data_IF_570184622625
#
_entry.id   IF_570184622625
#
_cell.length_a   1.000
_cell.length_b   1.000
_cell.length_c   1.000
_cell.angle_alpha   90.00
_cell.angle_beta   90.00
_cell.angle_gamma   90.00
#
_symmetry.space_group_name_H-M   'P 1'
#
loop_
_entity.id
_entity.type
_entity.pdbx_description
1 polymer ?
#
# COMPACT_ATOMS: atom_id res chain seq x y z
N UNK A 1 20.00 9.76 20.08
CA UNK A 1 20.27 10.42 19.58
C UNK A 1 21.12 11.25 19.12
N UNK A 2 21.42 11.11 17.87
CA UNK A 2 23.15 11.39 17.17
C UNK A 2 22.18 12.61 15.61
N UNK A 3 23.31 13.40 16.20
CA UNK A 3 23.17 14.75 15.10
C UNK A 3 24.81 14.12 14.12
N UNK A 4 23.64 14.21 12.59
CA UNK A 4 25.01 13.75 11.69
C UNK A 4 24.56 15.21 11.26
N UNK A 5 25.85 15.77 11.11
CA UNK A 5 26.20 17.51 9.87
C UNK A 5 26.44 16.81 8.50
N UNK A 6 25.52 17.35 7.67
CA UNK A 6 25.99 17.19 6.15
C UNK A 6 25.76 18.62 5.51
N UNK A 7 26.76 19.33 5.72
CA UNK A 7 26.60 20.77 5.13
C UNK A 7 25.75 22.24 6.21
N UNK A 8 25.46 22.94 6.10
CA UNK A 8 24.85 23.62 6.75
C UNK A 8 23.81 23.48 7.11
N UNK A 9 23.34 22.22 7.25
CA UNK A 9 21.61 21.74 7.71
C UNK A 9 21.82 20.63 8.81
N UNK A 10 21.46 21.02 9.64
CA UNK A 10 21.19 19.87 11.05
C UNK A 10 20.01 19.08 10.97
N UNK A 11 19.86 17.84 10.30
CA UNK A 11 18.98 17.12 10.24
C UNK A 11 19.42 15.81 11.73
N UNK A 12 18.06 16.16 12.49
CA UNK A 12 17.63 14.86 13.54
C UNK A 12 17.04 13.86 12.57
N UNK A 13 18.37 12.98 12.10
CA UNK A 13 18.15 11.74 12.21
C UNK A 13 17.62 10.63 13.72
N UNK A 14 16.48 10.70 13.65
CA UNK A 14 16.13 9.50 14.77
C UNK A 14 16.08 8.40 13.97
N UNK A 15 17.41 7.54 14.45
CA UNK A 15 17.65 6.31 14.16
C UNK A 15 16.77 5.97 15.24
N UNK A 16 16.36 4.83 14.89
CA UNK A 16 15.01 3.82 15.61
C UNK A 16 13.71 4.57 15.61
N UNK A 17 12.58 4.73 14.91
CA UNK A 17 11.45 5.03 15.06
C UNK A 17 10.79 3.89 14.32
N UNK A 18 10.61 2.81 15.69
CA UNK A 18 9.12 1.76 14.87
C UNK A 18 8.80 2.59 14.02
N UNK A 19 7.91 2.39 12.68
CA UNK A 19 6.88 2.65 11.90
C UNK A 19 5.87 1.49 11.61
N UNK A 20 4.87 2.25 11.51
CA UNK A 20 3.47 1.33 11.25
C UNK A 20 3.33 1.99 9.71
N UNK A 21 3.84 0.99 8.80
CA UNK A 21 3.73 1.80 7.35
C UNK A 21 1.86 2.47 6.93
N UNK A 22 1.01 0.63 7.06
CA UNK A 22 0.13 0.98 6.79
C UNK A 22 -0.85 -0.61 7.29
N UNK A 23 -1.88 0.02 7.47
CA UNK A 23 -2.71 -1.51 7.46
C UNK A 23 -4.26 -1.59 6.95
N UNK A 24 -5.01 -2.79 7.17
CA UNK A 24 -5.83 -3.10 6.70
C UNK A 24 -6.88 -3.79 6.94
N UNK A 25 -8.15 -3.72 7.08
CA UNK A 25 -9.22 -4.71 8.15
C UNK A 25 -9.87 -5.73 7.29
N UNK A 26 -10.09 -6.45 7.76
CA UNK A 26 -11.46 -7.81 6.89
C UNK A 26 -12.53 -6.93 7.52
N UNK A 27 -12.91 -6.29 8.55
CA UNK A 27 -14.06 -5.88 8.04
C UNK A 27 -14.21 -4.73 9.58
N UNK A 28 -14.94 -3.75 9.28
CA UNK A 28 -15.33 -2.20 9.69
C UNK A 28 -15.68 -2.53 11.48
N UNK A 29 -15.15 -2.09 12.22
CA UNK A 29 -14.98 -2.24 13.92
C UNK A 29 -16.10 -1.70 14.03
N UNK A 30 -17.02 -0.77 13.63
CA UNK A 30 -18.27 -0.03 13.92
C UNK A 30 -19.52 -1.33 13.50
N UNK A 31 -19.15 -2.38 12.61
CA UNK A 31 -19.75 -3.78 12.30
C UNK A 31 -19.87 -4.57 13.01
N UNK A 32 -18.57 -5.23 12.99
CA UNK A 32 -18.48 -6.22 14.04
C UNK A 32 -17.22 -6.30 14.95
N UNK A 33 -17.12 -7.13 15.92
CA UNK A 33 -15.95 -7.13 16.68
C UNK A 33 -14.85 -8.68 15.88
N UNK A 34 -15.42 -9.00 15.12
CA UNK A 34 -14.98 -10.12 14.89
C UNK A 34 -14.14 -9.86 12.92
N UNK A 35 -13.27 -9.38 13.54
CA UNK A 35 -12.31 -8.97 12.31
C UNK A 35 -10.79 -8.74 12.49
N UNK A 36 -10.64 -8.82 11.50
CA UNK A 36 -8.72 -9.09 11.28
C UNK A 36 -8.12 -7.92 11.35
N UNK A 37 -6.74 -7.33 12.06
CA UNK A 37 -6.13 -6.18 11.35
C UNK A 37 -4.93 -6.65 10.75
N UNK A 38 -4.41 -6.02 9.41
CA UNK A 38 -3.28 -6.81 9.66
C UNK A 38 -2.00 -5.52 8.90
N UNK A 39 -0.40 -5.62 9.08
CA UNK A 39 0.01 -4.35 9.01
C UNK A 39 1.17 -4.74 8.81
N UNK A 40 1.50 -4.10 7.62
CA UNK A 40 2.97 -3.68 7.37
C UNK A 40 3.74 -2.98 8.43
N UNK A 41 4.48 -3.73 9.06
CA UNK A 41 6.10 -2.96 9.79
C UNK A 41 7.44 -2.96 9.12
N UNK A 42 7.31 -1.93 9.46
CA UNK A 42 9.22 -0.91 9.11
C UNK A 42 9.10 -2.02 7.81
N UNK A 43 8.20 -1.51 6.98
CA UNK A 43 8.22 -1.69 5.35
C UNK A 43 8.68 -3.28 5.24
N UNK A 44 9.36 -3.95 6.02
CA UNK A 44 9.89 -5.82 6.07
C UNK A 44 9.13 -6.61 6.51
N UNK A 45 8.08 -6.59 7.21
CA UNK A 45 7.59 -7.42 8.07
C UNK A 45 6.12 -7.22 8.29
N UNK A 46 5.21 -8.19 8.02
CA UNK A 46 3.21 -8.18 8.14
C UNK A 46 3.75 -8.40 9.45
N UNK A 47 2.58 -8.31 10.10
CA UNK A 47 2.06 -8.63 11.11
C UNK A 47 0.22 -8.53 11.42
N UNK A 48 -0.24 -9.45 11.85
CA UNK A 48 -1.82 -9.49 12.40
C UNK A 48 -2.18 -9.44 13.71
N UNK A 49 -3.53 -9.16 14.04
CA UNK A 49 -4.00 -9.51 15.22
C UNK A 49 -5.60 -9.36 15.52
N UNK A 50 -6.31 -10.23 15.78
CA UNK A 50 -7.83 -10.24 16.06
C UNK A 50 -7.63 -8.75 17.19
N UNK A 51 -8.81 -8.20 17.22
CA UNK A 51 -9.26 -7.96 18.38
C UNK A 51 -8.76 -8.49 20.18
N UNK A 52 -8.59 -7.57 20.82
CA UNK A 52 -8.23 -8.50 22.07
C UNK A 52 -7.24 -9.58 22.15
N UNK A 53 -6.63 -9.83 20.76
CA UNK A 53 -5.50 -11.04 20.86
C UNK A 53 -3.84 -9.87 20.81
N UNK A 54 -2.96 -10.31 21.29
CA UNK A 54 -1.95 -9.85 20.63
C UNK A 54 -1.48 -9.92 19.31
N UNK A 55 -0.62 -8.73 18.66
CA UNK A 55 -0.05 -8.42 17.44
C UNK A 55 1.12 -10.07 17.56
N UNK A 56 0.47 -10.91 16.35
CA UNK A 56 1.43 -11.83 15.95
C UNK A 56 2.15 -11.84 14.80
N UNK A 57 3.59 -12.08 14.63
CA UNK A 57 4.30 -11.95 13.36
C UNK A 57 3.77 -13.16 11.98
N UNK A 58 3.91 -12.60 11.07
CA UNK A 58 3.91 -13.86 9.85
C UNK A 58 5.03 -14.10 9.44
N UNK A 59 5.27 -15.43 9.30
CA UNK A 59 6.33 -16.16 9.05
C UNK A 59 6.87 -15.82 7.64
N UNK A 60 7.95 -15.14 7.63
CA UNK A 60 8.84 -14.96 6.45
C UNK A 60 9.39 -15.99 5.56
N UNK A 61 8.63 -16.41 4.18
CA UNK A 61 9.57 -17.50 3.24
C UNK A 61 10.97 -16.29 3.17
N UNK A 62 12.03 -17.52 3.41
CA UNK A 62 13.78 -16.67 3.29
C UNK A 62 13.83 -16.41 1.74
N UNK A 63 12.98 -15.38 1.14
CA UNK A 63 13.25 -14.65 0.29
C UNK A 63 14.26 -13.26 0.40
N UNK A 64 15.71 -13.07 0.32
CA UNK A 64 16.02 -11.96 0.54
C UNK A 64 15.45 -10.72 0.18
N UNK A 65 15.71 -9.60 1.42
CA UNK A 65 15.25 -8.07 1.76
C UNK A 65 13.83 -7.51 0.44
N UNK A 66 12.93 -8.24 0.83
CA UNK A 66 11.86 -7.90 0.35
C UNK A 66 10.67 -6.61 1.27
N UNK A 67 10.69 -5.54 0.19
CA UNK A 67 9.59 -4.42 1.08
C UNK A 67 8.34 -4.66 0.51
N UNK A 68 7.23 -4.37 1.45
CA UNK A 68 5.70 -4.27 1.03
C UNK A 68 5.56 -3.00 1.04
N UNK A 69 5.22 -2.65 0.08
CA UNK A 69 4.95 -1.44 -0.22
C UNK A 69 3.04 -0.75 0.44
N UNK A 70 2.35 -1.79 -0.08
CA UNK A 70 1.17 -2.00 0.55
C UNK A 70 0.30 -3.11 1.02
N UNK A 71 -0.77 -2.77 1.63
CA UNK A 71 -1.73 -3.98 2.30
C UNK A 71 -2.79 -3.47 2.14
N UNK A 72 -3.44 -4.29 1.11
CA UNK A 72 -5.65 -4.59 1.39
C UNK A 72 -5.92 -5.36 1.05
N UNK A 73 -7.42 -5.39 2.58
CA UNK A 73 -8.08 -6.23 2.15
C UNK A 73 -9.28 -5.82 0.92
N UNK A 74 -9.35 -7.39 0.12
CA UNK A 74 -10.09 -7.34 -1.00
C UNK A 74 -11.10 -8.72 -0.86
N UNK A 75 -12.60 -8.19 -0.94
CA UNK A 75 -13.22 -9.22 -0.72
C UNK A 75 -14.05 -9.50 -2.33
N UNK A 76 -12.94 -10.28 -3.52
CA UNK A 76 -13.32 -10.46 -4.56
C UNK A 76 -14.23 -11.30 -4.84
N UNK A 77 -14.85 -11.86 -5.93
CA UNK A 77 -15.45 -12.74 -6.26
C UNK A 77 -15.14 -14.14 -6.02
N UNK A 78 -13.87 -14.51 -5.44
CA UNK A 78 -13.69 -16.06 -5.30
C UNK A 78 -13.40 -16.16 -3.64
N UNK A 79 -12.42 -15.15 -3.08
CA UNK A 79 -11.93 -15.30 -1.25
C UNK A 79 -12.01 -13.31 -0.96
N UNK A 80 -11.97 -13.88 0.30
CA UNK A 80 -11.94 -12.69 1.12
C UNK A 80 -10.35 -13.04 1.92
N UNK A 81 -9.70 -12.01 0.69
CA UNK A 81 -7.98 -11.99 1.67
C UNK A 81 -7.76 -10.61 1.67
N UNK A 82 -6.33 -10.44 2.08
CA UNK A 82 -5.64 -9.57 2.25
C UNK A 82 -4.31 -9.79 0.94
N UNK A 83 -4.61 -8.91 0.47
CA UNK A 83 -3.29 -8.80 -0.82
C UNK A 83 -2.40 -7.98 -0.14
N UNK A 84 -1.04 -8.40 -0.71
CA UNK A 84 0.19 -7.14 -0.56
C UNK A 84 1.04 -7.36 -1.89
N UNK A 85 1.34 -6.06 -1.98
CA UNK A 85 2.56 -5.77 -2.96
C UNK A 85 3.98 -5.65 -2.48
N UNK A 86 5.09 -6.22 -3.25
CA UNK A 86 5.86 -5.57 -2.51
C UNK A 86 6.85 -4.34 -3.18
N UNK A 87 8.05 -3.98 -3.33
CA UNK A 87 9.13 -2.98 -3.94
C UNK A 87 9.14 -3.48 -5.51
N UNK A 88 8.74 -5.24 -5.97
CA UNK A 88 9.17 -5.74 -7.03
C UNK A 88 7.84 -5.90 -8.12
N UNK A 89 6.62 -5.07 -7.35
CA UNK A 89 5.34 -5.21 -7.87
C UNK A 89 4.71 -6.75 -7.90
N UNK A 90 5.32 -7.60 -6.71
CA UNK A 90 4.62 -9.01 -6.96
C UNK A 90 3.40 -8.60 -5.99
N UNK A 91 2.21 -8.93 -6.53
CA UNK A 91 1.17 -9.43 -5.98
C UNK A 91 0.78 -11.24 -5.56
N UNK A 92 1.24 -10.63 -3.13
CA UNK A 92 1.30 -11.85 -2.48
C UNK A 92 -0.12 -11.99 -1.54
N UNK A 93 -0.57 -13.11 -0.96
CA UNK A 93 -1.67 -12.76 -0.23
C UNK A 93 -0.90 -13.50 0.94
N UNK A 94 -1.18 -13.45 2.31
CA UNK A 94 -1.06 -13.82 3.26
C UNK A 94 -2.43 -14.63 3.85
N UNK A 95 -1.78 -16.00 3.61
CA UNK A 95 -2.75 -16.89 4.21
C UNK A 95 -3.21 -17.22 6.03
N UNK A 96 -3.66 -17.17 6.86
CA UNK A 96 -4.15 -17.37 8.30
C UNK A 96 -4.88 -18.70 8.17
N UNK A 97 -4.35 -20.02 8.37
CA UNK A 97 -5.26 -20.64 8.35
C UNK A 97 -5.16 -21.41 9.84
N UNK A 98 -4.61 -20.50 11.10
CA UNK A 98 -4.68 -20.72 12.48
C UNK A 98 -3.68 -19.48 13.19
N UNK A 99 -3.53 -18.81 14.26
CA UNK A 99 -2.63 -18.24 14.61
C UNK A 99 -1.11 -18.56 14.58
N UNK A 100 -0.53 -19.57 14.65
CA UNK A 100 0.40 -20.29 14.49
C UNK A 100 0.58 -20.63 13.25
N UNK A 101 0.46 -20.66 12.30
CA UNK A 101 0.92 -20.86 10.93
C UNK A 101 0.35 -19.90 9.51
N UNK A 102 0.64 -18.74 10.27
CA UNK A 102 0.36 -17.45 9.55
C UNK A 102 1.43 -17.37 7.91
N UNK A 103 1.02 -17.91 7.02
CA UNK A 103 2.18 -17.71 6.03
C UNK A 103 2.51 -16.97 4.74
N UNK A 104 2.64 -16.61 4.18
CA UNK A 104 2.64 -15.64 2.95
C UNK A 104 3.09 -16.68 1.60
N UNK A 105 2.08 -16.14 0.37
CA UNK A 105 2.32 -17.25 -0.83
C UNK A 105 2.36 -16.03 -1.73
N UNK A 106 3.17 -16.02 -2.70
CA UNK A 106 3.02 -15.27 -3.93
C UNK A 106 1.86 -16.00 -5.00
N UNK A 107 1.14 -15.02 -5.42
CA UNK A 107 0.15 -15.49 -6.24
C UNK A 107 0.03 -14.66 -7.49
N UNK A 108 1.00 -13.72 -7.62
CA UNK A 108 1.21 -12.97 -9.26
C UNK A 108 2.39 -13.01 -8.80
N UNK A 109 3.62 -13.61 -9.77
CA UNK A 109 5.07 -13.91 -9.31
C UNK A 109 5.56 -12.93 -10.67
N UNK A 110 4.93 -12.45 -11.42
CA UNK A 110 5.22 -11.73 -12.42
C UNK A 110 4.93 -10.37 -11.95
N UNK A 111 6.02 -9.28 -12.25
CA UNK A 111 5.91 -7.81 -11.86
C UNK A 111 5.05 -7.30 -11.99
N UNK A 112 4.07 -6.09 -11.88
CA UNK A 112 3.94 -5.20 -12.61
C UNK A 112 4.64 -4.62 -13.42
N UNK A 113 4.47 -4.17 -14.48
CA UNK A 113 5.23 -3.47 -15.76
C UNK A 113 6.47 -2.38 -15.21
N UNK A 114 7.60 -2.91 -14.57
CA UNK A 114 8.68 -1.22 -14.09
C UNK A 114 9.07 -0.54 -15.15
N UNK A 115 8.86 0.63 -14.99
CA UNK A 115 9.64 1.62 -15.90
C UNK A 115 11.03 1.75 -15.18
N UNK A 116 12.15 0.96 -15.85
CA UNK A 116 13.63 0.85 -15.86
C UNK A 116 14.29 2.35 -15.46
N UNK A 117 14.88 2.25 -14.42
CA UNK A 117 15.39 3.26 -13.52
C UNK A 117 14.50 4.80 -12.66
N UNK A 118 13.51 4.08 -12.31
CA UNK A 118 12.71 4.71 -11.51
C UNK A 118 12.44 4.03 -10.11
N UNK A 119 11.91 5.05 -9.48
CA UNK A 119 11.34 4.46 -7.92
C UNK A 119 9.68 4.21 -8.05
N UNK A 120 9.40 3.20 -7.64
CA UNK A 120 7.69 2.57 -8.04
C UNK A 120 7.50 2.59 -7.14
N UNK A 121 6.41 3.36 -5.88
CA UNK A 121 5.22 3.00 -5.37
C UNK A 121 4.37 2.09 -5.77
N UNK A 122 3.88 0.96 -5.05
CA UNK A 122 2.26 0.46 -5.39
C UNK A 122 1.42 0.47 -4.54
N UNK A 123 0.00 0.53 -4.63
CA UNK A 123 -1.12 1.21 -3.88
C UNK A 123 -2.11 0.10 -4.33
N UNK A 124 -2.91 -0.65 -3.97
CA UNK A 124 -4.42 -1.07 -3.88
C UNK A 124 -5.14 0.14 -3.75
N UNK A 125 -6.29 0.05 -4.90
CA UNK A 125 -7.76 0.22 -4.78
C UNK A 125 -8.45 -1.36 -5.58
N UNK A 126 -10.11 -0.96 -4.73
CA UNK A 126 -10.91 -1.49 -5.25
C UNK A 126 -12.05 -1.04 -5.77
N UNK A 127 -12.60 -1.22 -6.88
CA UNK A 127 -13.86 -0.36 -7.89
C UNK A 127 -14.71 -1.10 -7.19
N UNK A 128 -16.42 -0.22 -6.86
CA UNK A 128 -17.74 -1.34 -6.91
C UNK A 128 -18.04 -2.12 -7.57
N UNK A 129 -17.43 -2.58 -8.84
CA UNK A 129 -17.41 -3.92 -9.51
C UNK A 129 -16.58 -4.90 -8.86
N UNK A 130 -15.73 -5.01 -8.03
CA UNK A 130 -15.35 -5.90 -7.47
C UNK A 130 -13.73 -6.38 -8.11
N UNK A 131 -13.18 -5.30 -8.43
CA UNK A 131 -11.98 -5.64 -9.57
C UNK A 131 -10.65 -4.94 -8.30
N UNK A 132 -9.47 -5.51 -8.47
CA UNK A 132 -8.54 -5.08 -7.57
C UNK A 132 -7.75 -4.49 -8.51
N UNK A 133 -7.25 -3.15 -8.26
CA UNK A 133 -6.23 -2.33 -9.04
C UNK A 133 -5.04 -2.10 -8.24
N UNK A 134 -3.60 -2.27 -9.13
CA UNK A 134 -2.84 -1.58 -8.58
C UNK A 134 -2.02 -0.52 -9.65
N UNK A 135 -1.94 0.90 -8.14
CA UNK A 135 -1.72 2.07 -8.65
C UNK A 135 -0.25 2.15 -8.93
N UNK A 136 0.66 2.21 -9.79
CA UNK A 136 1.93 2.31 -10.12
C UNK A 136 2.34 4.33 -10.02
N UNK A 137 3.07 4.44 -9.34
CA UNK A 137 3.54 6.08 -9.03
C UNK A 137 5.09 6.02 -9.33
N UNK A 138 5.30 6.35 -10.45
CA UNK A 138 6.46 7.01 -11.34
C UNK A 138 7.14 7.90 -11.07
N UNK A 139 8.39 8.24 -10.10
CA UNK A 139 9.28 9.38 -9.46
C UNK A 139 10.42 9.14 -10.29
N UNK A 140 11.08 10.46 -10.27
CA UNK A 140 12.49 10.49 -11.01
C UNK A 140 12.80 11.23 -9.59
N UNK A 141 14.91 10.58 -9.82
CA UNK A 141 15.44 10.93 -8.86
C UNK A 141 16.06 13.13 -8.89
N UNK A 142 16.10 13.41 -10.24
CA UNK A 142 16.12 14.67 -10.51
C UNK A 142 15.68 15.92 -9.70
N UNK A 143 14.44 15.35 -9.00
CA UNK A 143 13.62 16.87 -8.28
C UNK A 143 12.71 16.18 -7.58
N UNK A 144 13.28 16.68 -6.03
CA UNK A 144 12.07 16.51 -5.06
C UNK A 144 11.40 14.97 -4.92
N UNK A 145 11.42 13.88 -5.43
CA UNK A 145 10.21 12.82 -5.01
C UNK A 145 8.93 13.38 -5.99
N UNK A 146 8.98 14.15 -7.18
CA UNK A 146 7.65 14.69 -7.80
C UNK A 146 7.50 13.29 -8.37
N UNK A 147 6.24 12.71 -8.27
CA UNK A 147 5.28 11.39 -8.94
C UNK A 147 5.07 12.46 -10.04
N UNK A 148 5.76 11.77 -11.89
CA UNK A 148 5.31 12.31 -13.16
C UNK A 148 4.23 11.26 -13.68
N UNK A 149 4.19 10.58 -13.33
CA UNK A 149 3.23 9.50 -13.92
C UNK A 149 2.66 8.83 -13.07
N UNK A 150 1.18 8.31 -13.37
CA UNK A 150 0.52 7.13 -12.15
C UNK A 150 0.13 6.10 -13.64
N UNK A 151 -0.10 4.97 -13.49
CA UNK A 151 -0.36 3.70 -14.16
C UNK A 151 -1.05 3.14 -13.54
N UNK A 152 -2.14 2.43 -13.77
CA UNK A 152 -3.31 2.00 -13.29
C UNK A 152 -3.25 0.53 -14.06
N UNK A 153 -3.37 -0.45 -13.23
CA UNK A 153 -3.32 -1.79 -13.72
C UNK A 153 -4.82 -2.82 -12.91
N UNK A 154 -5.67 -3.57 -13.67
CA UNK A 154 -6.22 -4.86 -13.02
C UNK A 154 -5.31 -5.33 -12.45
N UNK A 155 -5.70 -5.98 -11.07
CA UNK A 155 -4.85 -7.20 -10.53
C UNK A 155 -5.11 -8.64 -11.77
N UNK A 156 -4.17 -9.25 -12.28
CA UNK A 156 -4.71 -10.39 -13.48
C UNK A 156 -4.88 -11.18 -12.63
N UNK A 157 -5.61 -11.37 -11.94
CA UNK A 157 -5.78 -13.11 -10.97
C UNK A 157 -6.17 -14.23 -11.96
N UNK A 158 -6.42 -13.95 -13.14
CA UNK A 158 -6.66 -15.21 -14.58
C UNK A 158 -5.38 -15.99 -14.41
N UNK A 159 -4.39 -15.04 -14.68
CA UNK A 159 -3.26 -15.41 -16.23
C UNK A 159 -1.92 -14.72 -15.67
N UNK A 160 -1.85 -14.35 -14.21
CA UNK A 160 -1.06 -13.38 -13.95
C UNK A 160 -0.23 -12.75 -15.10
N UNK A 161 -0.51 -11.84 -16.01
CA UNK A 161 -0.40 -11.11 -17.06
C UNK A 161 -0.86 -10.01 -16.87
N UNK A 162 0.20 -8.97 -16.79
CA UNK A 162 -0.08 -7.55 -16.83
C UNK A 162 -0.23 -6.60 -17.88
N UNK A 163 0.39 -7.70 -19.09
CA UNK A 163 0.54 -7.07 -20.29
C UNK A 163 -0.79 -6.37 -20.98
N UNK A 164 -2.00 -6.58 -20.70
CA UNK A 164 -3.53 -6.60 -21.12
C UNK A 164 -4.14 -5.95 -20.24
N UNK A 165 -3.78 -5.43 -18.83
CA UNK A 165 -4.63 -5.28 -17.65
C UNK A 165 -4.31 -3.23 -17.33
N UNK A 166 -4.00 -2.76 -18.31
CA UNK A 166 -3.61 -1.41 -17.74
C UNK A 166 -4.80 -0.70 -18.22
N UNK A 167 -5.23 0.04 -16.68
CA UNK A 167 -6.52 1.12 -16.88
C UNK A 167 -6.46 2.36 -17.01
N UNK A 168 -6.68 2.97 -18.69
CA UNK A 168 -6.83 4.11 -18.80
C UNK A 168 -7.60 5.31 -18.39
N UNK A 169 -8.98 4.62 -17.74
CA UNK A 169 -10.11 5.11 -17.34
C UNK A 169 -10.52 5.04 -15.57
N UNK A 170 -10.57 5.92 -15.11
CA UNK A 170 -11.34 5.23 -13.88
C UNK A 170 -12.73 5.90 -13.84
N UNK A 171 -13.14 6.15 -14.90
CA UNK A 171 -14.92 6.35 -14.77
C UNK A 171 -14.80 8.04 -14.07
N UNK A 172 -16.22 8.17 -13.22
CA UNK A 172 -16.67 8.78 -12.61
C UNK A 172 -15.85 9.35 -11.10
N UNK A 173 -14.62 7.95 -11.42
CA UNK A 173 -14.06 7.90 -9.79
C UNK A 173 -12.86 8.67 -9.49
N UNK A 174 -12.49 9.46 -8.17
CA UNK A 174 -11.28 10.06 -8.03
C UNK A 174 -10.85 9.12 -7.34
N UNK A 175 -8.83 8.94 -7.04
CA UNK A 175 -8.11 8.27 -6.31
C UNK A 175 -7.63 9.27 -5.23
N UNK A 176 -7.53 9.06 -4.42
CA UNK A 176 -6.55 9.73 -3.11
C UNK A 176 -5.55 8.57 -2.72
N UNK A 177 -4.41 8.91 -3.26
CA UNK A 177 -2.97 7.84 -2.94
C UNK A 177 -2.33 8.85 -1.47
N UNK A 178 -1.96 8.01 -0.93
CA UNK A 178 -1.02 8.55 0.20
C UNK A 178 -0.09 7.10 1.11
N UNK A 179 0.55 7.80 1.74
CA UNK A 179 1.74 6.53 2.28
C UNK A 179 0.96 6.02 3.53
N UNK A 180 0.12 6.24 4.33
CA UNK A 180 -0.91 5.58 4.90
C UNK A 180 -2.10 5.05 4.87
N UNK A 181 -2.67 5.97 3.74
CA UNK A 181 -4.14 5.66 3.38
C UNK A 181 -4.10 5.98 1.68
N UNK A 182 -5.19 4.94 1.25
CA UNK A 182 -5.81 5.35 0.16
C UNK A 182 -6.87 4.76 -0.37
N UNK A 183 -7.59 5.75 -0.73
CA UNK A 183 -9.02 5.61 -0.87
C UNK A 183 -9.70 6.10 -1.77
N UNK A 184 -10.65 5.87 -2.37
CA UNK A 184 -11.45 6.41 -3.61
C UNK A 184 -12.85 6.89 -3.25
N UNK A 185 -13.61 8.29 -4.27
CA UNK A 185 -14.83 8.95 -4.24
C UNK A 185 -15.47 8.44 -5.09
N UNK A 186 -16.50 8.98 -5.43
CA UNK A 186 -17.37 8.74 -6.55
C UNK A 186 -17.41 10.34 -6.79
N UNK A 187 -17.25 11.19 -7.60
CA UNK A 187 -17.47 12.39 -7.90
C UNK A 187 -18.86 12.68 -8.55
N UNK A 188 -19.21 13.81 -7.53
CA UNK A 188 -21.10 13.69 -7.95
C UNK A 188 -20.77 14.77 -9.33
N UNK A 189 -22.16 15.04 -10.32
CA UNK A 189 -22.32 15.59 -11.04
C UNK A 189 -21.99 17.23 -10.80
N UNK A 190 -21.82 17.32 -9.51
CA UNK A 190 -22.13 18.71 -9.07
C UNK A 190 -20.80 19.35 -8.37
N UNK A 191 -19.62 18.21 -8.29
CA UNK A 191 -18.55 18.47 -7.53
C UNK A 191 -17.67 19.14 -8.59
N UNK A 192 -16.96 20.41 -7.79
CA UNK A 192 -16.05 21.05 -8.72
C UNK A 192 -15.11 19.78 -8.56
N UNK A 193 -14.74 18.99 -8.61
CA UNK A 193 -13.27 18.25 -8.77
C UNK A 193 -13.61 17.46 -9.90
N UNK A 194 -12.21 17.01 -10.49
CA UNK A 194 -12.18 16.19 -12.27
C UNK A 194 -12.69 14.87 -11.84
N UNK A 195 -13.30 14.63 -12.79
CA UNK A 195 -13.58 12.78 -12.92
C UNK A 195 -12.53 12.25 -13.51
N UNK A 196 -12.04 11.01 -13.09
CA UNK A 196 -11.06 9.98 -13.68
C UNK A 196 -10.20 11.10 -13.35
N UNK A 197 -9.33 10.94 -12.42
CA UNK A 197 -8.31 11.99 -11.80
C UNK A 197 -7.72 10.76 -10.48
N UNK A 198 -6.37 11.14 -10.46
CA UNK A 198 -5.76 10.53 -9.30
C UNK A 198 -4.85 12.08 -8.60
N UNK A 199 -5.06 11.59 -7.09
CA UNK A 199 -5.06 13.16 -6.44
C UNK A 199 -3.48 11.97 -4.98
N UNK A 200 -2.16 12.52 -5.50
CA UNK A 200 -1.31 12.04 -4.71
C UNK A 200 -1.45 12.86 -3.49
N UNK A 201 -1.28 12.93 -1.77
CA UNK A 201 -1.11 13.54 -1.21
C UNK A 201 -0.04 13.19 -0.22
N UNK A 202 1.44 13.81 -0.45
CA UNK A 202 2.67 13.62 -0.29
C UNK A 202 2.36 14.09 1.59
N UNK A 203 3.30 13.12 2.57
CA UNK A 203 3.47 13.71 3.63
C UNK A 203 4.74 13.84 3.43
N UNK A 204 5.79 14.88 3.34
CA UNK A 204 6.58 15.95 3.86
C UNK A 204 6.73 14.97 5.34
N UNK A 205 8.20 14.57 5.53
CA UNK A 205 8.68 14.28 7.22
C UNK A 205 9.25 15.52 7.60
N UNK A 206 8.21 16.47 7.88
CA UNK A 206 8.52 17.62 8.88
C UNK A 206 7.81 17.35 10.31
N UNK A 207 7.89 16.56 10.94
CA UNK A 207 8.30 16.38 12.19
C UNK A 207 8.32 18.04 13.25
N UNK A 208 7.17 18.51 13.40
CA UNK A 208 7.36 20.13 13.87
C UNK A 208 7.08 19.77 15.01
N UNK A 209 7.92 20.20 16.17
CA UNK A 209 7.50 19.94 17.68
C UNK A 209 6.40 20.31 18.51
N UNK A 210 5.33 19.58 18.98
CA UNK A 210 4.29 20.13 19.71
C UNK A 210 5.16 20.87 21.11
N UNK A 211 4.60 22.22 20.57
CA UNK A 211 4.98 23.47 21.88
C UNK A 211 3.67 22.76 22.42
N UNK A 212 4.16 22.27 23.68
CA UNK A 212 3.23 22.06 24.79
C UNK A 212 2.15 23.43 24.89
N UNK A 213 0.90 23.58 24.75
CA UNK A 213 0.19 24.30 25.72
C UNK A 213 0.14 24.28 26.93
#
# INVERSE_FOLDING_TARGET
>A
MMYKHYGDKDYLIIENRVTLNKFALSSSPSSTSDYVVKAVYNWDRLTFCRPVDEWTMVEETNENYTFYCDIAYYKGVRDMQFYIVDNCGRVLVCHIEDTEQARIRVIIGQSVPLKLGRHVGITFWWNREGVLLAVQHVYTFKDSFQAIEFRVFEVPFSNGNWSDSEVTNLGSRILFLGPSSSFSIEASTDSSCEKNCIILHKQYYSIFPQKNC
#
